data_IF_813316311642
#
_entry.id   IF_813316311642
#
_cell.length_a   1.000
_cell.length_b   1.000
_cell.length_c   1.000
_cell.angle_alpha   90.00
_cell.angle_beta   90.00
_cell.angle_gamma   90.00
#
_symmetry.space_group_name_H-M   'P 1'
#
loop_
_entity.id
_entity.type
_entity.pdbx_description
1 polymer ?
#
# COMPACT_ATOMS: atom_id res chain seq x y z
N UNK A 1 -5.99 -22.71 32.10
CA UNK A 1 -5.66 -21.95 30.89
C UNK A 1 -4.27 -21.46 30.75
N UNK A 2 -3.06 -22.35 30.01
CA UNK A 2 -2.06 -21.77 29.63
C UNK A 2 -2.24 -20.57 29.45
N UNK A 3 -0.93 -19.51 29.99
CA UNK A 3 -0.58 -18.13 28.97
C UNK A 3 0.37 -19.03 28.20
N UNK A 4 -0.16 -18.52 26.93
CA UNK A 4 0.41 -18.47 25.98
C UNK A 4 1.65 -16.91 25.75
N UNK A 5 3.14 -16.86 26.03
CA UNK A 5 3.83 -16.15 26.40
C UNK A 5 4.06 -15.65 24.30
N UNK A 6 3.99 -14.68 24.81
CA UNK A 6 4.28 -14.22 23.13
C UNK A 6 5.75 -13.63 22.58
N UNK A 7 6.19 -14.03 22.02
CA UNK A 7 7.98 -14.60 21.42
C UNK A 7 7.84 -12.97 20.73
N UNK A 8 9.57 -12.62 21.21
CA UNK A 8 9.63 -11.00 19.55
C UNK A 8 9.68 -11.64 18.32
N UNK A 9 9.75 -12.84 17.74
CA UNK A 9 9.26 -13.58 16.52
C UNK A 9 8.24 -13.60 15.93
N UNK A 10 6.78 -13.67 17.04
CA UNK A 10 5.79 -13.53 16.85
C UNK A 10 5.17 -11.69 16.51
N UNK A 11 5.90 -11.16 17.54
CA UNK A 11 5.41 -10.03 17.51
C UNK A 11 6.14 -8.96 15.95
N UNK A 12 7.42 -9.43 15.57
CA UNK A 12 7.77 -9.09 14.31
C UNK A 12 7.40 -10.01 12.95
N UNK A 13 6.49 -11.46 13.34
CA UNK A 13 6.26 -11.69 11.82
C UNK A 13 5.20 -11.15 11.04
N UNK A 14 4.69 -9.78 11.66
CA UNK A 14 3.20 -8.97 11.00
C UNK A 14 4.27 -8.29 9.87
N UNK A 15 5.46 -7.83 9.69
CA UNK A 15 6.06 -6.95 9.18
C UNK A 15 6.26 -7.97 7.82
N UNK A 16 6.58 -9.33 7.61
CA UNK A 16 6.59 -10.08 6.52
C UNK A 16 5.35 -10.46 5.74
N UNK A 17 4.33 -10.28 6.08
CA UNK A 17 3.07 -10.63 5.38
C UNK A 17 2.78 -10.01 4.11
N UNK A 18 2.08 -10.98 3.15
CA UNK A 18 2.02 -10.00 2.36
C UNK A 18 0.41 -10.20 2.25
N UNK A 19 -0.32 -8.94 1.46
CA UNK A 19 -1.44 -8.90 0.96
C UNK A 19 -2.00 -8.90 0.04
N UNK A 20 -2.97 -9.74 -0.75
CA UNK A 20 -3.46 -9.49 -1.70
C UNK A 20 -4.37 -8.32 -2.24
N UNK A 21 -4.39 -7.18 -2.68
CA UNK A 21 -5.06 -6.26 -2.97
C UNK A 21 -5.64 -6.46 -4.64
N UNK A 22 -7.31 -6.03 -4.57
CA UNK A 22 -7.78 -5.91 -5.65
C UNK A 22 -8.39 -4.85 -6.26
N UNK A 23 -7.63 -4.22 -7.35
CA UNK A 23 -7.47 -2.98 -7.71
C UNK A 23 -8.80 -2.80 -8.53
N UNK A 24 -10.00 -1.98 -8.28
CA UNK A 24 -11.12 -1.63 -8.77
C UNK A 24 -10.49 -1.08 -10.37
N UNK A 25 -11.49 -1.77 -11.01
CA UNK A 25 -11.07 -1.43 -12.55
C UNK A 25 -11.56 0.07 -13.18
N UNK A 26 -12.72 0.65 -12.06
CA UNK A 26 -12.42 2.14 -12.12
C UNK A 26 -11.87 2.95 -11.63
N UNK A 27 -11.11 2.14 -11.07
CA UNK A 27 -9.46 3.10 -10.75
C UNK A 27 -8.25 2.96 -11.64
N UNK A 28 -8.02 1.82 -11.83
CA UNK A 28 -7.23 1.71 -13.19
C UNK A 28 -7.56 2.30 -14.73
N UNK A 29 -8.51 2.34 -14.89
CA UNK A 29 -9.08 3.38 -16.45
C UNK A 29 -10.34 3.97 -16.11
N UNK A 30 -9.83 5.37 -15.19
CA UNK A 30 -10.70 6.68 -15.28
C UNK A 30 -11.35 7.04 -16.40
N UNK A 31 -12.61 7.19 -16.48
CA UNK A 31 -13.55 7.74 -17.53
C UNK A 31 -13.89 6.41 -18.39
N UNK A 32 -13.59 5.53 -18.05
CA UNK A 32 -14.10 4.22 -19.20
C UNK A 32 -13.37 3.71 -20.32
N UNK A 33 -11.87 4.57 -19.87
CA UNK A 33 -10.70 3.84 -21.39
C UNK A 33 -10.94 2.81 -21.58
N UNK A 34 -11.53 2.11 -22.11
CA UNK A 34 -11.47 0.34 -22.48
C UNK A 34 -11.43 0.48 -23.84
N UNK A 35 -10.53 0.34 -24.72
CA UNK A 35 -10.42 0.56 -26.03
C UNK A 35 -10.54 -1.30 -25.93
N UNK A 36 -11.35 -1.66 -26.45
CA UNK A 36 -11.42 -3.07 -26.82
C UNK A 36 -10.71 -4.17 -26.36
N UNK A 37 -11.27 -4.28 -24.93
CA UNK A 37 -10.46 -5.70 -24.26
C UNK A 37 -11.83 -6.48 -24.18
N UNK A 38 -12.58 -7.38 -24.40
CA UNK A 38 -13.42 -8.36 -24.01
C UNK A 38 -13.98 -8.42 -22.40
N UNK A 39 -14.62 -8.10 -22.15
CA UNK A 39 -15.07 -8.13 -20.89
C UNK A 39 -14.81 -9.74 -19.76
N UNK A 40 -13.95 -9.68 -19.83
CA UNK A 40 -13.51 -10.29 -18.89
C UNK A 40 -13.30 -9.76 -17.68
N UNK A 41 -14.07 -10.06 -16.39
CA UNK A 41 -14.20 -9.39 -15.31
C UNK A 41 -12.29 -9.34 -14.86
N UNK A 42 -11.42 -8.64 -15.22
CA UNK A 42 -10.08 -8.81 -14.62
C UNK A 42 -9.95 -7.54 -13.79
N UNK A 43 -10.62 -7.27 -12.26
CA UNK A 43 -9.69 -6.39 -11.84
C UNK A 43 -8.44 -7.42 -11.15
N UNK A 44 -7.18 -6.13 -11.48
CA UNK A 44 -5.90 -6.54 -11.23
C UNK A 44 -5.48 -7.17 -10.20
N UNK A 45 -4.95 -7.34 -9.13
CA UNK A 45 -4.39 -7.70 -7.94
C UNK A 45 -2.99 -7.23 -8.16
N UNK A 46 -2.26 -6.56 -6.81
CA UNK A 46 -1.36 -6.35 -6.53
C UNK A 46 -0.89 -7.20 -5.20
N UNK A 47 0.25 -7.75 -4.86
CA UNK A 47 0.77 -7.69 -3.54
C UNK A 47 1.59 -6.52 -2.64
N UNK A 48 0.67 -6.43 -1.56
CA UNK A 48 1.62 -5.46 -0.92
C UNK A 48 1.77 -6.03 0.57
N UNK A 49 3.08 -4.98 1.33
CA UNK A 49 3.66 -5.85 2.64
C UNK A 49 3.35 -4.18 3.89
N UNK A 50 3.20 -4.75 4.62
CA UNK A 50 2.87 -3.36 5.37
C UNK A 50 4.73 -2.42 6.09
N UNK A 51 4.14 -1.38 5.89
CA UNK A 51 5.11 -0.66 6.36
C UNK A 51 6.17 -0.71 7.93
N UNK A 52 7.43 -0.80 7.98
CA UNK A 52 7.91 -1.22 9.36
C UNK A 52 8.26 0.42 9.81
N UNK A 53 8.33 0.56 10.82
CA UNK A 53 8.64 1.66 11.65
C UNK A 53 10.30 2.10 11.09
N UNK A 54 11.02 1.75 11.01
CA UNK A 54 12.29 1.29 10.47
C UNK A 54 12.12 2.39 8.58
N UNK A 55 11.24 1.29 8.34
CA UNK A 55 11.10 1.98 7.01
C UNK A 55 10.13 3.31 6.92
N UNK A 56 9.54 3.44 7.26
CA UNK A 56 8.72 4.66 7.51
C UNK A 56 9.40 6.12 7.82
N UNK A 57 10.79 5.67 8.91
CA UNK A 57 10.94 6.67 9.40
C UNK A 57 12.65 7.20 8.22
N UNK A 58 13.00 6.30 7.11
CA UNK A 58 13.59 6.12 6.12
C UNK A 58 12.77 7.17 5.10
N UNK A 59 11.84 6.77 4.84
CA UNK A 59 10.95 7.23 4.09
C UNK A 59 10.79 8.94 4.08
N UNK A 60 10.37 9.34 5.55
CA UNK A 60 9.99 10.71 6.29
C UNK A 60 11.40 11.32 5.78
N UNK A 61 12.99 10.53 6.40
CA UNK A 61 14.35 11.48 6.08
C UNK A 61 14.42 11.71 4.33
N UNK A 62 14.01 10.74 3.78
CA UNK A 62 14.27 10.98 2.43
C UNK A 62 13.83 12.38 1.64
N UNK A 63 12.50 11.71 1.99
CA UNK A 63 11.82 13.26 1.71
C UNK A 63 11.35 14.18 2.16
N UNK A 64 12.78 14.52 3.24
CA UNK A 64 12.76 16.06 3.77
C UNK A 64 12.84 17.27 3.30
N UNK A 65 13.36 17.28 1.88
CA UNK A 65 13.28 18.38 1.26
C UNK A 65 11.73 18.38 0.40
N UNK A 66 11.09 17.49 -0.12
CA UNK A 66 9.97 17.32 -0.94
C UNK A 66 9.25 16.09 -0.32
N UNK A 67 7.79 16.62 0.64
CA UNK A 67 6.79 16.04 1.07
C UNK A 67 5.84 15.44 -0.31
N UNK A 68 6.16 15.64 -1.24
CA UNK A 68 5.22 14.88 -2.07
C UNK A 68 5.86 13.44 -2.43
N UNK A 69 7.30 13.00 -2.15
CA UNK A 69 8.02 11.82 -2.12
C UNK A 69 7.80 10.91 -0.83
N UNK A 70 6.78 11.31 -0.02
CA UNK A 70 6.49 10.59 1.01
C UNK A 70 5.34 9.45 0.25
N UNK A 71 4.32 9.56 -0.36
CA UNK A 71 3.33 8.86 -0.78
C UNK A 71 4.24 7.51 -2.23
N UNK A 72 4.98 8.39 -2.96
CA UNK A 72 6.08 7.50 -3.85
C UNK A 72 6.52 6.74 -3.04
N UNK A 73 7.57 6.86 -1.98
CA UNK A 73 8.34 6.16 -1.51
C UNK A 73 7.66 5.01 -0.63
N UNK A 74 6.58 5.51 0.25
CA UNK A 74 5.44 4.64 0.78
C UNK A 74 5.05 3.24 0.20
N UNK A 75 4.46 3.51 -1.37
CA UNK A 75 3.80 2.83 -2.70
C UNK A 75 5.32 1.49 -3.23
N UNK A 76 6.72 2.70 -3.39
CA UNK A 76 8.10 1.68 -3.38
C UNK A 76 8.64 0.81 -2.74
N UNK A 77 8.26 1.22 -1.77
CA UNK A 77 8.49 -0.06 -0.11
C UNK A 77 8.05 -0.80 0.57
N UNK A 78 6.52 -0.32 -0.18
CA UNK A 78 5.08 -1.61 -0.25
C UNK A 78 4.88 -2.43 -1.06
N UNK A 79 5.09 -2.37 -2.16
CA UNK A 79 4.64 -2.92 -3.03
C UNK A 79 5.54 -3.96 -3.44
N UNK A 80 5.17 -5.37 -3.33
CA UNK A 80 5.88 -6.99 -3.10
C UNK A 80 6.05 -7.12 -4.68
N UNK A 81 4.64 -7.02 -5.01
CA UNK A 81 4.52 -7.22 -6.71
C UNK A 81 3.06 -6.42 -7.53
N UNK A 82 3.31 -6.28 -8.34
CA UNK A 82 4.08 -6.16 -9.47
C UNK A 82 5.52 -5.49 -8.80
N UNK A 83 7.10 -5.24 -9.14
CA UNK A 83 8.10 -4.81 -8.62
C UNK A 83 8.19 -3.33 -9.67
N UNK A 84 7.74 -2.44 -9.35
CA UNK A 84 8.22 -1.04 -9.82
C UNK A 84 8.85 -0.47 -9.56
N UNK A 85 9.74 0.50 -10.36
CA UNK A 85 10.55 1.61 -10.08
C UNK A 85 9.96 2.80 -9.68
N UNK A 86 10.72 3.62 -9.01
CA UNK A 86 10.24 5.05 -8.46
C UNK A 86 9.56 5.96 -9.55
N UNK A 87 10.19 6.01 -10.63
CA UNK A 87 9.75 6.61 -12.15
C UNK A 87 8.63 6.15 -12.60
N UNK A 88 8.35 4.54 -12.58
CA UNK A 88 6.81 3.93 -12.58
C UNK A 88 6.29 4.62 -12.10
N UNK A 89 6.15 4.67 -10.52
CA UNK A 89 5.30 5.31 -9.46
C UNK A 89 4.98 6.70 -10.14
N UNK A 90 5.63 7.42 -10.01
CA UNK A 90 5.80 9.13 -10.39
C UNK A 90 4.60 9.15 -11.45
N UNK A 91 5.12 7.98 -12.46
CA UNK A 91 3.70 8.09 -13.94
C UNK A 91 2.43 7.50 -13.53
N UNK A 92 2.09 7.27 -12.83
CA UNK A 92 0.52 6.59 -12.19
C UNK A 92 -0.15 8.30 -11.64
N UNK A 93 -1.56 7.94 -12.10
CA UNK A 93 -2.55 8.82 -12.12
C UNK A 93 -2.76 9.14 -10.66
N UNK A 94 -3.01 10.30 -10.13
CA UNK A 94 -3.38 10.20 -9.16
C UNK A 94 -4.42 9.38 -7.78
N UNK A 95 -5.93 9.05 -8.62
CA UNK A 95 -6.45 8.37 -8.20
C UNK A 95 -5.91 6.70 -7.98
N UNK A 96 -5.05 6.28 -8.31
CA UNK A 96 -4.82 4.87 -8.07
C UNK A 96 -3.69 5.12 -6.97
N UNK A 97 -2.45 6.13 -6.88
CA UNK A 97 -1.80 7.11 -5.62
C UNK A 97 -2.56 6.63 -4.83
N UNK A 98 -3.62 7.31 -4.84
CA UNK A 98 -4.35 7.51 -3.45
C UNK A 98 -4.74 6.17 -3.02
N UNK A 99 -5.65 5.41 -3.95
CA UNK A 99 -5.99 4.02 -3.67
C UNK A 99 -4.61 3.40 -3.21
N UNK A 100 -3.55 3.58 -3.52
CA UNK A 100 -2.76 2.13 -2.52
C UNK A 100 -2.09 3.06 -1.78
N UNK A 101 -1.89 4.07 -1.35
CA UNK A 101 -1.67 4.64 -0.12
C UNK A 101 -3.40 4.50 0.77
N UNK A 102 -4.08 4.82 0.76
CA UNK A 102 -5.32 4.24 1.48
C UNK A 102 -5.17 2.62 2.15
N UNK A 103 -4.77 1.64 0.88
CA UNK A 103 -4.34 0.50 1.42
C UNK A 103 -3.02 -0.01 2.79
N UNK A 104 -2.23 0.93 1.97
CA UNK A 104 -0.67 0.57 2.94
C UNK A 104 -0.83 1.28 3.84
N UNK A 105 -1.47 2.16 4.40
CA UNK A 105 -1.68 2.76 5.54
C UNK A 105 -2.96 1.99 6.42
N UNK A 106 -3.85 1.12 6.00
CA UNK A 106 -4.64 0.25 6.88
C UNK A 106 -3.83 -1.09 7.27
N UNK A 107 -3.22 -1.62 6.11
CA UNK A 107 -2.62 -3.16 6.12
C UNK A 107 -0.66 -2.35 7.21
N UNK A 108 -0.70 -1.02 7.09
CA UNK A 108 0.90 -1.11 8.48
C UNK A 108 -0.28 -0.26 9.40
N UNK A 109 -1.42 -0.24 9.54
CA UNK A 109 -1.85 0.21 11.09
C UNK A 109 -1.77 1.66 11.29
N UNK A 110 -1.44 2.34 10.14
CA UNK A 110 -1.73 4.02 10.30
C UNK A 110 -2.52 4.70 9.32
N UNK A 111 -3.78 3.88 9.09
CA UNK A 111 -5.33 4.23 9.48
C UNK A 111 -5.82 4.84 10.52
N UNK A 112 -6.37 6.12 10.19
CA UNK A 112 -7.17 6.42 11.21
C UNK A 112 -8.51 5.92 11.77
N UNK A 113 -7.89 5.95 12.94
CA UNK A 113 -8.52 5.27 14.13
C UNK A 113 -10.15 6.12 14.50
N UNK A 114 -11.35 5.82 13.21
CA UNK A 114 -12.24 6.88 13.79
C UNK A 114 -12.25 5.99 14.98
N UNK A 115 -12.39 7.23 15.81
CA UNK A 115 -12.87 7.68 17.22
C UNK A 115 -14.60 6.66 17.62
N UNK A 116 -15.15 6.37 17.90
CA UNK A 116 -16.66 5.71 18.01
C UNK A 116 -17.23 7.08 18.33
N UNK A 117 -17.69 7.50 18.02
CA UNK A 117 -18.68 8.68 18.44
C UNK A 117 -19.60 8.68 19.33
N UNK A 118 -19.54 9.35 20.81
CA UNK A 118 -19.50 9.19 22.11
C UNK A 118 -20.74 9.05 22.29
#
# INVERSE_FOLDING_TARGET
MALVEITPDELLAGAALTFDVVIPKSILHPQGQSQNVEVNDSSLTVQLRPLTVGTFQLIMKAARNDAGLIPLLMIKESLAQPTLSLEQVKGMHLGLVNFLIAQIRHISGLGEKKMPLP
#
